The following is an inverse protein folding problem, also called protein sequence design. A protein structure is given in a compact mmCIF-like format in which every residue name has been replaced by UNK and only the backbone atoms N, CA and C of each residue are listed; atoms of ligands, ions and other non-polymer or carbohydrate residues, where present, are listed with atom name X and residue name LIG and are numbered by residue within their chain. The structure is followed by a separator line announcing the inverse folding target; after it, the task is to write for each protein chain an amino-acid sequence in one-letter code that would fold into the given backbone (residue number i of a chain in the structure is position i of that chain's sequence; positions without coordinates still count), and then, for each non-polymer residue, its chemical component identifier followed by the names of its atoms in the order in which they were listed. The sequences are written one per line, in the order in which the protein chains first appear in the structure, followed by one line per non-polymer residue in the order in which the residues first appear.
data_IF_660067350249
#
_entry.id   IF_660067350249
#
_cell.length_a   1.000
_cell.length_b   1.000
_cell.length_c   1.000
_cell.angle_alpha   90.00
_cell.angle_beta   90.00
_cell.angle_gamma   90.00
#
_symmetry.space_group_name_H-M   'P 1'
#
loop_
_entity.id
_entity.type
_entity.pdbx_description
1 polymer ?
#
# COMPACT_ATOMS: atom_id res chain seq x y z
N UNK A 1 6.13 -20.51 -19.88
CA UNK A 1 6.59 -19.54 -18.64
C UNK A 1 7.23 -19.88 -17.54
N UNK A 2 8.36 -19.68 -16.99
CA UNK A 2 10.13 -19.39 -16.29
C UNK A 2 9.07 -19.41 -14.87
N UNK A 3 9.91 -20.34 -14.08
CA UNK A 3 9.90 -20.21 -12.50
C UNK A 3 10.41 -18.64 -11.77
N UNK A 4 11.06 -17.69 -12.73
CA UNK A 4 11.03 -16.24 -12.42
C UNK A 4 10.20 -15.83 -12.01
N UNK A 5 9.18 -15.91 -12.93
CA UNK A 5 8.28 -15.02 -12.72
C UNK A 5 6.82 -15.07 -11.42
N UNK A 6 7.01 -16.10 -11.77
CA UNK A 6 6.41 -16.97 -9.97
C UNK A 6 7.30 -16.31 -9.07
N UNK A 7 8.31 -16.21 -8.82
CA UNK A 7 9.43 -15.64 -7.76
C UNK A 7 9.04 -14.05 -7.90
N UNK A 8 9.08 -13.22 -8.81
CA UNK A 8 9.19 -12.15 -8.81
C UNK A 8 7.44 -11.69 -8.25
N UNK A 9 6.42 -12.27 -8.41
CA UNK A 9 5.24 -12.36 -7.58
C UNK A 9 5.61 -12.79 -6.11
N UNK A 10 6.00 -13.72 -6.02
CA UNK A 10 6.41 -13.53 -4.39
C UNK A 10 7.05 -13.05 -3.68
N UNK A 11 8.03 -12.58 -4.38
CA UNK A 11 9.19 -11.45 -4.10
C UNK A 11 8.40 -9.90 -3.92
N UNK A 12 7.18 -9.68 -4.34
CA UNK A 12 6.85 -8.54 -4.12
C UNK A 12 5.74 -8.48 -2.89
N UNK A 13 4.73 -9.87 -2.84
CA UNK A 13 4.29 -9.84 -1.75
C UNK A 13 4.93 -10.14 -0.58
N UNK A 14 6.08 -10.78 -0.23
CA UNK A 14 7.01 -11.10 0.89
C UNK A 14 8.05 -9.68 1.17
N UNK A 15 8.02 -8.46 0.11
CA UNK A 15 8.38 -7.38 0.36
C UNK A 15 7.11 -6.58 1.37
N UNK A 16 5.64 -6.76 0.94
CA UNK A 16 4.54 -6.54 1.77
C UNK A 16 4.90 -6.76 2.73
N UNK A 17 4.66 -8.03 3.18
CA UNK A 17 4.65 -9.00 4.20
C UNK A 17 5.56 -8.41 5.50
N UNK A 18 7.37 -8.15 4.75
CA UNK A 18 8.51 -7.98 5.13
C UNK A 18 7.97 -6.34 6.63
N UNK A 19 7.55 -5.80 5.59
CA UNK A 19 7.31 -4.02 6.16
C UNK A 19 6.40 -4.05 7.16
N UNK A 20 5.01 -5.06 6.85
CA UNK A 20 4.42 -5.04 7.82
C UNK A 20 5.06 -5.58 9.55
N UNK A 21 6.24 -7.26 9.28
CA UNK A 21 6.64 -7.42 10.69
C UNK A 21 7.46 -6.55 11.22
N UNK A 22 8.11 -6.08 10.13
CA UNK A 22 9.20 -4.93 10.97
C UNK A 22 8.67 -3.87 11.38
N UNK A 23 7.60 -3.32 10.44
CA UNK A 23 6.81 -2.27 11.98
C UNK A 23 6.08 -3.15 12.93
N UNK A 24 5.77 -4.01 12.61
CA UNK A 24 4.91 -4.78 14.10
C UNK A 24 6.49 -4.97 15.18
N UNK A 25 7.52 -5.62 14.80
CA UNK A 25 8.66 -6.01 15.99
C UNK A 25 8.84 -4.74 16.48
N UNK A 26 9.10 -3.47 15.14
CA UNK A 26 9.44 -1.98 15.71
C UNK A 26 8.37 -1.55 16.89
N UNK A 27 7.40 -1.69 17.07
CA UNK A 27 6.20 -1.32 18.11
C UNK A 27 6.52 -1.96 19.03
N UNK A 28 6.87 -3.56 18.82
CA UNK A 28 6.79 -4.30 20.37
C UNK A 28 8.08 -4.28 21.46
N UNK A 29 9.00 -3.61 20.23
CA UNK A 29 10.36 -3.26 21.40
C UNK A 29 10.15 -2.03 21.86
N UNK A 30 8.77 -1.06 21.60
CA UNK A 30 8.53 0.39 22.09
C UNK A 30 7.72 0.20 22.54
N UNK A 31 6.45 -0.88 22.95
CA UNK A 31 5.42 -0.55 23.94
C UNK A 31 5.26 -0.24 25.15
N UNK A 32 6.94 -0.34 25.71
CA UNK A 32 6.70 0.53 27.20
C UNK A 32 7.13 1.63 27.73
N UNK A 33 7.13 2.34 26.49
CA UNK A 33 7.52 3.83 26.40
C UNK A 33 6.46 4.34 25.64
N UNK A 34 5.03 3.66 25.13
CA UNK A 34 4.13 4.50 24.26
C UNK A 34 3.61 5.68 25.77
N UNK A 35 3.42 6.90 25.18
CA UNK A 35 2.93 7.99 25.88
C UNK A 35 1.54 8.32 25.56
N UNK A 36 1.30 8.99 23.98
CA UNK A 36 -0.20 8.95 23.33
C UNK A 36 -0.21 8.09 21.94
N UNK A 37 -0.96 7.46 21.96
CA UNK A 37 -1.54 6.68 21.02
C UNK A 37 -2.68 7.42 20.30
N UNK A 38 -2.32 8.32 18.84
CA UNK A 38 -3.14 9.29 18.17
C UNK A 38 -3.96 8.60 17.22
N UNK A 39 -4.87 8.85 16.90
CA UNK A 39 -6.34 8.16 16.56
C UNK A 39 -5.35 7.45 14.72
N UNK A 40 -5.86 5.48 15.03
CA UNK A 40 -5.93 5.12 13.74
C UNK A 40 -6.73 5.66 12.32
N UNK A 41 -6.30 6.01 11.40
CA UNK A 41 -6.81 6.17 10.30
C UNK A 41 -7.09 5.62 8.94
N UNK A 42 -7.89 5.29 8.45
CA UNK A 42 -8.17 4.78 7.36
C UNK A 42 -6.86 5.35 5.73
N UNK A 43 -5.93 4.80 5.83
CA UNK A 43 -4.96 4.81 4.75
C UNK A 43 -5.99 5.36 3.22
N UNK A 44 -6.32 6.25 2.83
CA UNK A 44 -6.96 6.86 1.57
C UNK A 44 -5.82 5.85 0.71
N UNK A 45 -4.68 5.73 0.51
CA UNK A 45 -3.72 5.49 -0.61
C UNK A 45 -4.24 4.03 -0.46
N UNK A 46 -4.30 3.21 1.05
CA UNK A 46 -4.69 1.81 0.83
C UNK A 46 -5.84 1.47 0.48
N UNK A 47 -6.95 2.28 0.37
CA UNK A 47 -8.16 2.05 -0.69
C UNK A 47 -8.09 2.56 -2.02
N UNK A 48 -7.27 2.99 -2.31
CA UNK A 48 -7.25 3.49 -3.79
C UNK A 48 -6.58 2.29 -4.55
N UNK A 49 -5.31 1.31 -3.62
CA UNK A 49 -4.74 0.53 -4.61
C UNK A 49 -5.77 -1.03 -4.29
N UNK A 50 -6.30 -0.72 -3.33
CA UNK A 50 -8.00 -1.98 -3.15
C UNK A 50 -8.65 -1.82 -4.47
N UNK A 51 -9.42 -0.45 -4.69
CA UNK A 51 -9.87 -0.68 -6.13
C UNK A 51 -9.24 -0.80 -7.12
N UNK A 52 -8.34 -0.36 -7.30
CA UNK A 52 -7.46 -0.75 -8.30
C UNK A 52 -7.23 -2.71 -8.69
N UNK A 53 -6.91 -3.14 -7.34
CA UNK A 53 -6.87 -4.73 -7.43
C UNK A 53 -7.89 -5.12 -7.61
N UNK A 54 -9.64 -4.28 -7.42
CA UNK A 54 -11.00 -4.79 -7.56
C UNK A 54 -11.13 -4.62 -9.31
N UNK A 55 -10.25 -3.51 -10.05
CA UNK A 55 -10.75 -3.16 -11.25
C UNK A 55 -9.60 -4.29 -12.10
N UNK A 56 -8.39 -4.61 -11.86
CA UNK A 56 -7.81 -5.31 -11.90
C UNK A 56 -8.26 -7.30 -12.32
N UNK A 57 -8.73 -7.16 -11.19
CA UNK A 57 -9.63 -8.70 -10.78
C UNK A 57 -10.65 -9.17 -11.88
N UNK A 58 -11.35 -7.55 -12.01
CA UNK A 58 -12.32 -7.62 -13.40
C UNK A 58 -12.00 -7.91 -14.71
N UNK A 59 -11.18 -7.26 -14.89
CA UNK A 59 -10.47 -7.21 -16.20
C UNK A 59 -10.17 -8.65 -16.48
N UNK A 60 -8.89 -9.05 -15.79
CA UNK A 60 -8.53 -10.55 -15.50
C UNK A 60 -9.87 -11.43 -15.68
N UNK A 61 -11.02 -11.23 -15.15
CA UNK A 61 -12.22 -12.04 -15.40
C UNK A 61 -12.80 -11.94 -16.58
N UNK A 62 -13.09 -10.95 -17.47
CA UNK A 62 -13.50 -10.57 -18.18
C UNK A 62 -12.90 -11.27 -19.20
N UNK A 63 -11.17 -11.23 -19.49
CA UNK A 63 -10.49 -11.27 -20.30
C UNK A 63 -10.66 -13.03 -20.39
N UNK A 64 -10.44 -14.17 -19.25
CA UNK A 64 -10.26 -15.62 -19.20
C UNK A 64 -11.63 -15.85 -19.99
N UNK A 65 -12.40 -15.43 -19.22
CA UNK A 65 -14.30 -15.59 -19.24
C UNK A 65 -14.19 -15.76 -21.12
N UNK A 66 -13.96 -14.26 -21.72
CA UNK A 66 -13.97 -14.06 -23.27
C UNK A 66 -13.06 -15.00 -23.86
N UNK A 67 -11.82 -15.63 -23.78
CA UNK A 67 -11.02 -16.54 -24.16
C UNK A 67 -11.33 -17.71 -23.94
N UNK A 68 -11.87 -18.14 -23.02
CA UNK A 68 -12.59 -19.78 -22.25
C UNK A 68 -13.74 -19.98 -23.61
N UNK A 69 -14.43 -19.18 -23.89
CA UNK A 69 -15.67 -18.97 -24.24
C UNK A 69 -15.63 -19.12 -26.14
N UNK A 70 -14.62 -18.28 -26.00
CA UNK A 70 -14.34 -18.48 -27.54
C UNK A 70 -13.68 -20.07 -27.81
N UNK A 71 -12.55 -20.47 -27.35
CA UNK A 71 -11.90 -21.53 -27.29
C UNK A 71 -12.44 -22.70 -26.55
N UNK A 72 -13.48 -23.12 -26.19
CA UNK A 72 -14.28 -23.87 -25.40
C UNK A 72 -14.75 -25.38 -26.22
N UNK A 73 -14.62 -26.45 -26.11
CA UNK A 73 -15.27 -27.18 -26.96
C UNK A 73 -14.00 -27.77 -27.68
N UNK A 74 -14.18 -27.01 -29.05
CA UNK A 74 -12.85 -27.45 -29.90
C UNK A 74 -11.24 -27.49 -29.16
N UNK A 75 -10.67 -27.05 -28.39
CA UNK A 75 -9.81 -26.99 -27.97
C UNK A 75 -9.83 -26.80 -26.19
N UNK A 76 -10.55 -26.13 -25.43
CA UNK A 76 -10.77 -26.07 -24.19
C UNK A 76 -11.78 -27.02 -23.64
N UNK A 77 -11.49 -27.62 -22.62
CA UNK A 77 -12.40 -28.64 -22.18
C UNK A 77 -12.78 -27.84 -20.48
N UNK A 78 -12.11 -27.34 -19.96
CA UNK A 78 -12.39 -26.90 -18.36
C UNK A 78 -11.12 -25.50 -18.18
N UNK A 79 -12.03 -24.55 -17.66
CA UNK A 79 -11.63 -23.04 -17.48
C UNK A 79 -9.89 -23.05 -16.91
N UNK A 80 -9.79 -24.11 -16.24
CA UNK A 80 -8.38 -24.11 -15.51
C UNK A 80 -7.06 -24.50 -16.22
N UNK A 81 -7.74 -24.92 -17.57
CA UNK A 81 -6.39 -24.60 -18.16
C UNK A 81 -6.29 -23.33 -19.09
N UNK A 82 -6.88 -22.86 -18.69
CA UNK A 82 -6.59 -21.44 -19.13
C UNK A 82 -5.51 -21.00 -18.04
N UNK A 83 -5.49 -21.40 -17.11
CA UNK A 83 -4.44 -20.85 -16.03
C UNK A 83 -2.43 -21.75 -16.06
N UNK A 84 -2.92 -22.43 -17.33
CA UNK A 84 -1.56 -23.88 -17.32
C UNK A 84 -1.06 -23.27 -19.14
N UNK A 85 -0.45 -21.84 -18.94
CA UNK A 85 0.52 -21.15 -19.83
C UNK A 85 1.28 -22.00 -20.32
N UNK A 86 1.57 -23.24 -20.32
CA UNK A 86 2.31 -23.98 -21.40
C UNK A 86 1.84 -24.24 -22.42
N UNK A 87 0.43 -24.97 -21.66
CA UNK A 87 -1.17 -25.14 -22.88
C UNK A 87 -1.03 -24.70 -23.34
N UNK A 88 -1.33 -23.16 -22.86
CA UNK A 88 -1.81 -22.40 -24.11
C UNK A 88 -0.58 -21.42 -24.71
N UNK A 89 0.74 -21.29 -24.53
CA UNK A 89 1.23 -21.51 -25.29
C UNK A 89 1.56 -22.38 -26.97
N UNK A 90 1.53 -23.97 -26.62
CA UNK A 90 1.14 -25.16 -27.49
C UNK A 90 0.11 -24.36 -28.51
N UNK A 91 -1.00 -24.05 -28.09
CA UNK A 91 -2.22 -23.47 -28.40
C UNK A 91 -2.43 -22.62 -29.33
N UNK A 92 -1.01 -21.37 -29.45
CA UNK A 92 -0.70 -20.76 -30.16
C UNK A 92 0.52 -21.07 -31.30
N UNK A 93 1.00 -21.68 -30.47
CA UNK A 93 1.55 -22.25 -31.63
C UNK A 93 1.36 -23.22 -32.83
N UNK A 94 0.20 -24.11 -32.39
CA UNK A 94 -0.51 -24.80 -32.97
C UNK A 94 -1.35 -24.14 -33.95
N UNK A 95 -2.17 -22.84 -33.71
CA UNK A 95 -3.06 -21.77 -34.46
C UNK A 95 -1.85 -21.08 -35.48
N UNK A 96 -0.77 -20.56 -35.20
CA UNK A 96 0.08 -20.47 -35.66
C UNK A 96 0.61 -21.44 -37.33
N UNK A 97 0.54 -22.54 -36.91
CA UNK A 97 1.32 -23.53 -37.69
C UNK A 97 -0.35 -23.67 -38.87
N UNK A 98 -1.15 -23.63 -38.26
CA UNK A 98 -2.71 -24.20 -39.29
C UNK A 98 -3.31 -22.96 -40.05
N UNK A 99 -2.78 -21.57 -39.73
CA UNK A 99 -2.88 -20.16 -39.89
C UNK A 99 -4.56 -19.91 -39.29
N UNK A 100 -4.34 -20.29 -38.79
CA UNK A 100 -6.00 -20.04 -37.70
C UNK A 100 -5.40 -18.45 -36.65
N UNK A 101 -5.49 -17.14 -37.61
CA UNK A 101 -5.03 -16.17 -37.26
C UNK A 101 -5.66 -15.47 -36.35
N UNK A 102 -7.25 -15.25 -36.34
CA UNK A 102 -8.42 -14.78 -35.44
C UNK A 102 -7.86 -16.16 -33.95
N UNK A 103 -7.46 -17.18 -33.99
CA UNK A 103 -7.54 -17.60 -32.65
C UNK A 103 -6.21 -17.56 -32.26
N UNK A 104 -4.91 -17.76 -33.04
CA UNK A 104 -3.71 -17.10 -32.90
C UNK A 104 -3.48 -15.73 -31.79
N UNK A 105 -4.44 -14.76 -32.54
CA UNK A 105 -3.83 -13.50 -31.98
C UNK A 105 -4.95 -13.34 -30.85
N UNK A 106 -6.09 -13.77 -30.36
CA UNK A 106 -6.58 -13.78 -29.02
C UNK A 106 -6.31 -14.50 -28.09
N UNK A 107 -5.52 -15.54 -28.30
CA UNK A 107 -4.93 -16.34 -27.59
C UNK A 107 -3.32 -16.25 -27.18
N UNK A 108 -3.30 -14.94 -28.03
CA UNK A 108 -1.49 -14.31 -27.46
C UNK A 108 -2.07 -13.63 -26.59
N UNK A 109 -2.95 -12.50 -27.50
CA UNK A 109 -2.90 -11.15 -26.65
C UNK A 109 -3.63 -11.73 -25.07
N UNK A 110 -4.58 -12.40 -24.76
CA UNK A 110 -4.67 -13.41 -23.19
C UNK A 110 -2.97 -13.72 -22.76
N UNK A 111 -2.48 -13.94 -23.72
CA UNK A 111 -1.51 -15.24 -22.20
C UNK A 111 -0.13 -13.55 -22.21
N UNK A 112 -0.03 -12.76 -22.97
CA UNK A 112 0.47 -11.57 -22.54
C UNK A 112 0.21 -10.43 -21.73
N UNK A 113 -0.95 -10.17 -21.77
CA UNK A 113 -1.61 -9.50 -20.76
C UNK A 113 -2.02 -10.44 -19.40
N UNK A 114 -2.03 -11.50 -19.44
CA UNK A 114 -2.47 -12.41 -18.16
C UNK A 114 -1.64 -12.21 -17.03
N UNK A 115 -0.21 -12.42 -17.95
CA UNK A 115 1.27 -12.41 -17.06
C UNK A 115 1.30 -10.56 -16.49
N UNK A 116 0.75 -10.25 -16.97
CA UNK A 116 0.87 -8.42 -16.66
C UNK A 116 0.21 -8.06 -15.43
N UNK A 117 -1.51 -8.94 -15.84
CA UNK A 117 -2.11 -8.40 -15.47
C UNK A 117 -2.19 -9.15 -13.44
N UNK A 118 -1.42 -10.32 -13.71
CA UNK A 118 -0.64 -11.26 -12.66
C UNK A 118 -0.07 -10.10 -11.59
N UNK A 119 0.99 -9.36 -12.27
CA UNK A 119 1.95 -9.05 -11.74
C UNK A 119 1.31 -7.37 -10.65
N UNK A 120 0.72 -6.94 -11.44
CA UNK A 120 -0.40 -5.88 -11.31
C UNK A 120 -1.44 -5.98 -9.95
N UNK A 121 -2.03 -7.38 -10.06
CA UNK A 121 -2.52 -7.50 -9.00
C UNK A 121 -2.15 -7.96 -7.80
N UNK A 122 -1.13 -8.71 -7.87
CA UNK A 122 -0.04 -9.04 -6.69
C UNK A 122 0.25 -7.50 -6.14
N UNK A 123 1.20 -6.60 -7.02
CA UNK A 123 1.25 -5.25 -6.44
C UNK A 123 0.11 -4.75 -5.73
N UNK A 124 -0.75 -4.47 -6.11
CA UNK A 124 -1.39 -3.62 -5.77
C UNK A 124 -2.22 -3.89 -3.95
N UNK A 125 -1.80 -5.33 -4.13
CA UNK A 125 -2.78 -6.27 -2.94
C UNK A 125 -1.87 -5.85 -2.22
N UNK A 126 -0.35 -5.62 -2.15
CA UNK A 126 0.99 -5.88 -1.73
C UNK A 126 0.85 -4.21 -1.10
N UNK A 127 0.56 -3.32 -1.57
CA UNK A 127 0.85 -1.65 -1.88
C UNK A 127 -0.63 -1.59 -0.74
N UNK A 128 -1.81 -2.20 -0.84
CA UNK A 128 -2.74 -1.96 -0.51
C UNK A 128 -3.00 -2.36 1.01
N UNK A 129 -2.22 -3.43 1.58
CA UNK A 129 -2.27 -4.17 2.52
C UNK A 129 -1.16 -3.50 3.14
N UNK A 130 0.21 -3.02 2.87
CA UNK A 130 1.11 -2.24 3.22
C UNK A 130 0.61 -0.81 3.79
N UNK A 131 -0.69 -0.35 3.13
CA UNK A 131 -0.96 0.86 3.17
C UNK A 131 -1.67 1.03 4.42
N UNK A 132 -2.88 -0.18 4.56
CA UNK A 132 -4.27 0.05 5.38
C UNK A 132 -3.36 -0.51 6.64
N UNK A 133 -2.35 -1.29 6.86
CA UNK A 133 -1.64 -1.82 7.87
C UNK A 133 -1.13 -0.49 8.96
N UNK A 134 -0.17 0.51 7.72
CA UNK A 134 0.42 1.29 7.71
C UNK A 134 -0.53 2.71 8.63
N UNK A 135 -2.12 2.77 8.50
CA UNK A 135 -2.92 3.72 8.31
C UNK A 135 -3.62 2.67 10.35
N UNK A 136 -3.62 1.67 9.98
CA UNK A 136 -4.52 1.30 11.36
C UNK A 136 -3.59 1.22 12.43
N UNK A 137 -2.71 1.11 12.00
CA UNK A 137 -1.79 1.11 13.31
C UNK A 137 -0.97 2.62 14.41
N UNK A 138 -1.02 3.95 13.22
CA UNK A 138 -1.71 4.78 13.98
C UNK A 138 -0.29 5.57 13.68
N UNK A 139 -0.42 6.97 14.21
CA UNK A 139 0.69 7.79 15.02
C UNK A 139 0.52 7.51 16.24
N UNK A 140 2.22 7.04 17.07
CA UNK A 140 2.37 7.25 18.62
C UNK A 140 2.84 8.04 18.78
N UNK A 141 3.50 8.92 19.53
CA UNK A 141 4.30 9.68 21.02
C UNK A 141 4.89 8.66 21.82
N UNK A 142 6.10 8.20 21.40
CA UNK A 142 6.83 7.66 23.00
C UNK A 142 7.84 8.70 23.16
N UNK A 143 8.98 8.27 24.59
CA UNK A 143 9.62 8.82 25.47
C UNK A 143 10.72 9.24 23.91
N UNK A 144 11.04 8.16 23.41
CA UNK A 144 12.22 8.65 22.38
C UNK A 144 12.03 9.39 21.16
N UNK A 145 10.66 9.40 20.99
CA UNK A 145 10.06 10.21 19.40
C UNK A 145 8.63 9.96 19.13
N UNK A 146 8.73 9.73 17.48
CA UNK A 146 7.19 9.87 17.26
C UNK A 146 7.23 8.73 16.32
N UNK A 147 6.42 7.46 16.35
CA UNK A 147 6.19 6.68 15.70
C UNK A 147 5.26 6.95 14.37
N UNK A 148 5.37 7.47 12.73
CA UNK A 148 4.30 7.76 11.99
C UNK A 148 4.28 6.75 10.71
N UNK A 149 3.29 6.53 10.41
CA UNK A 149 3.37 5.40 9.38
C UNK A 149 4.01 4.30 9.39
N UNK A 150 4.07 4.02 10.35
CA UNK A 150 5.40 2.58 10.67
C UNK A 150 7.11 3.05 10.49
N UNK A 151 7.04 4.24 10.44
CA UNK A 151 8.52 4.70 10.42
C UNK A 151 8.92 5.86 11.97
N UNK A 152 9.85 5.41 11.88
CA UNK A 152 10.06 6.17 14.06
C UNK A 152 11.27 6.89 13.64
N UNK A 153 10.59 8.28 14.64
CA UNK A 153 11.65 9.23 14.15
C UNK A 153 11.85 9.98 15.39
N UNK A 154 13.44 9.84 16.13
CA UNK A 154 13.71 10.28 17.06
C UNK A 154 13.26 12.19 17.10
N UNK A 155 13.31 12.23 18.44
CA UNK A 155 13.10 13.90 19.16
C UNK A 155 14.43 14.31 18.31
N UNK A 156 15.59 14.03 18.50
CA UNK A 156 16.86 14.69 18.22
C UNK A 156 16.65 15.32 16.44
N UNK A 157 15.74 14.70 16.01
CA UNK A 157 15.93 14.93 14.57
C UNK A 157 14.90 16.08 14.16
N UNK A 158 14.51 16.42 14.95
CA UNK A 158 13.23 17.69 14.89
C UNK A 158 13.75 19.38 15.48
N UNK A 159 13.99 20.03 14.21
CA UNK A 159 14.53 21.62 14.47
C UNK A 159 13.78 22.71 15.64
N UNK A 160 11.92 22.27 15.45
CA UNK A 160 11.18 22.93 15.69
C UNK A 160 10.02 22.22 16.09
N UNK A 161 9.23 22.87 16.30
CA UNK A 161 7.63 22.84 15.69
C UNK A 161 6.47 24.03 16.16
N UNK A 162 5.38 24.00 15.41
CA UNK A 162 4.50 24.66 15.67
C UNK A 162 3.16 24.10 16.20
N UNK A 163 1.98 24.80 16.78
CA UNK A 163 1.08 24.27 16.68
C UNK A 163 -0.31 24.84 15.93
N UNK A 164 -0.71 24.95 14.91
CA UNK A 164 -1.74 25.48 14.33
C UNK A 164 -3.21 26.37 15.43
N UNK A 165 -3.71 26.95 15.37
CA UNK A 165 -4.88 27.18 15.89
C UNK A 165 -6.17 26.06 15.03
N UNK A 166 -7.09 26.30 16.21
CA UNK A 166 -8.31 24.86 16.09
C UNK A 166 -8.98 24.64 14.91
N UNK A 167 -9.16 23.58 14.53
CA UNK A 167 -9.94 23.44 12.95
C UNK A 167 -10.97 21.82 13.41
N UNK A 168 -12.29 22.39 12.41
CA UNK A 168 -13.02 21.28 12.45
C UNK A 168 -12.91 20.09 11.20
N UNK A 169 -13.09 18.56 11.33
CA UNK A 169 -12.78 17.94 10.54
C UNK A 169 -14.32 17.59 9.95
N UNK A 170 -13.97 17.38 9.05
CA UNK A 170 -15.66 17.00 8.09
C UNK A 170 -16.13 15.66 8.13
N UNK A 171 -15.13 14.57 8.51
CA UNK A 171 -15.41 13.37 8.44
C UNK A 171 -15.77 12.69 9.76
N UNK A 172 -14.97 13.56 10.93
CA UNK A 172 -15.16 13.17 12.39
C UNK A 172 -15.56 14.28 13.20
N UNK A 173 -16.99 14.62 13.83
CA UNK A 173 -17.26 15.46 14.67
C UNK A 173 -15.93 15.83 15.96
N UNK A 174 -15.56 16.79 16.25
CA UNK A 174 -14.62 17.16 17.43
C UNK A 174 -13.66 18.77 16.43
N UNK A 175 -12.96 18.96 17.61
CA UNK A 175 -11.58 20.37 17.45
C UNK A 175 -11.10 19.42 16.96
N UNK A 176 -10.05 19.69 16.62
CA UNK A 176 -8.47 19.27 15.96
C UNK A 176 -7.84 20.69 16.39
N UNK A 177 -6.42 20.02 16.31
CA UNK A 177 -5.26 21.03 16.53
C UNK A 177 -3.95 20.25 15.17
N UNK A 178 -3.31 21.00 14.64
CA UNK A 178 -2.24 20.38 13.84
C UNK A 178 -0.72 20.47 14.52
N UNK A 179 -0.10 19.80 14.93
CA UNK A 179 1.07 20.05 15.26
C UNK A 179 2.12 19.55 14.06
N UNK A 180 2.62 20.62 13.79
CA UNK A 180 3.85 20.90 12.43
C UNK A 180 5.25 20.59 13.10
N UNK A 181 5.66 19.61 12.90
CA UNK A 181 6.90 19.10 13.14
C UNK A 181 8.43 19.20 12.27
N UNK A 182 8.93 20.70 12.31
CA UNK A 182 10.29 20.98 11.18
C UNK A 182 11.55 19.67 11.18
N UNK A 183 11.72 19.33 9.92
CA UNK A 183 13.11 18.10 10.37
C UNK A 183 13.81 18.73 9.18
N UNK A 184 15.24 18.10 9.23
CA UNK A 184 16.00 18.90 8.40
C UNK A 184 16.36 17.62 7.23
N UNK A 185 16.24 17.47 6.11
CA UNK A 185 16.62 17.09 4.97
C UNK A 185 17.03 17.46 3.94
N UNK A 186 18.60 16.35 3.09
CA UNK A 186 19.38 17.17 2.32
C UNK A 186 18.31 16.77 0.78
N UNK A 187 17.42 16.50 0.29
CA UNK A 187 17.03 16.43 -0.99
C UNK A 187 15.15 16.19 -0.84
N UNK A 188 14.74 16.51 -0.12
CA UNK A 188 12.89 16.01 -0.54
C UNK A 188 12.02 17.92 0.23
N UNK A 189 11.39 18.29 -1.01
CA UNK A 189 10.39 19.23 -0.76
C UNK A 189 9.30 18.94 0.53
N UNK A 190 9.18 18.23 1.03
CA UNK A 190 8.20 18.13 2.47
C UNK A 190 8.45 17.84 3.97
N UNK A 191 9.47 18.96 4.09
CA UNK A 191 10.22 18.56 5.37
C UNK A 191 9.36 18.47 7.11
N UNK A 192 8.28 18.53 6.50
CA UNK A 192 7.56 18.37 7.71
C UNK A 192 6.57 16.91 8.61
N UNK A 193 6.45 16.61 9.54
CA UNK A 193 5.56 15.93 10.19
C UNK A 193 4.11 16.75 10.51
N UNK A 194 2.97 16.24 10.45
CA UNK A 194 1.72 16.98 10.66
C UNK A 194 1.20 15.74 11.79
N UNK A 195 0.96 16.41 12.54
CA UNK A 195 0.37 15.26 13.52
C UNK A 195 -1.47 16.35 13.88
N UNK A 196 -1.98 15.44 13.30
CA UNK A 196 -3.72 15.92 14.22
C UNK A 196 -4.10 15.38 15.22
N UNK A 197 -4.25 16.45 16.16
CA UNK A 197 -4.29 15.75 17.68
C UNK A 197 -6.10 16.52 17.83
N UNK A 198 -6.53 15.43 18.57
CA UNK A 198 -8.09 15.93 18.80
C UNK A 198 -7.92 16.76 20.42
N UNK A 199 -8.79 17.80 20.60
CA UNK A 199 -8.61 19.15 21.48
C UNK A 199 -8.40 18.20 23.05
N UNK A 200 -9.28 16.89 23.15
CA UNK A 200 -8.58 15.85 24.57
C UNK A 200 -7.23 15.48 24.40
N UNK A 201 -6.59 15.19 23.75
CA UNK A 201 -4.94 15.25 23.31
C UNK A 201 -3.91 16.12 23.49
N UNK A 202 -4.28 17.77 23.61
CA UNK A 202 -3.65 18.66 23.00
C UNK A 202 -2.86 18.66 23.81
N UNK A 203 -3.40 19.19 25.12
CA UNK A 203 -2.00 19.56 26.02
C UNK A 203 -1.24 18.82 26.38
N UNK A 204 -1.35 17.06 26.52
CA UNK A 204 -0.48 16.02 26.83
C UNK A 204 0.47 15.86 25.35
N UNK A 205 0.13 16.42 24.42
CA UNK A 205 0.74 16.23 23.38
C UNK A 205 1.65 17.63 23.33
N UNK A 206 1.19 18.80 23.74
CA UNK A 206 2.14 20.14 23.50
C UNK A 206 3.04 19.64 24.89
N UNK A 207 2.89 19.55 25.97
CA UNK A 207 3.75 19.12 27.14
C UNK A 207 5.02 18.08 26.83
N UNK A 208 4.41 17.10 26.11
CA UNK A 208 5.54 15.76 25.56
C UNK A 208 6.61 16.25 24.58
N UNK A 209 5.67 17.31 23.67
CA UNK A 209 6.64 18.30 22.59
C UNK A 209 7.48 18.63 23.19
N UNK A 210 7.03 19.64 24.04
CA UNK A 210 7.75 21.11 24.51
C UNK A 210 8.76 20.74 25.32
N UNK A 211 8.80 19.60 25.92
CA UNK A 211 10.36 18.77 26.28
C UNK A 211 11.53 18.46 25.62
N UNK A 212 10.97 18.37 24.57
CA UNK A 212 11.83 17.23 23.72
C UNK A 212 12.11 18.27 22.31
N UNK A 213 11.06 19.34 21.75
CA UNK A 213 11.65 19.91 20.56
C UNK A 213 11.43 21.88 21.15
N UNK A 214 12.20 21.86 20.35
CA UNK A 214 11.52 23.62 20.91
C UNK A 214 10.52 24.44 20.35
N UNK A 215 9.98 25.30 20.26
CA UNK A 215 8.54 25.74 19.99
C UNK A 215 8.76 26.75 18.98
N UNK A 216 8.66 27.02 17.58
CA UNK A 216 8.75 28.11 16.65
C UNK A 216 7.81 28.59 16.28
N UNK A 217 7.81 30.08 15.85
CA UNK A 217 6.89 30.41 15.70
C UNK A 217 6.15 30.36 14.32
N UNK A 218 4.76 30.52 13.83
CA UNK A 218 4.54 30.02 12.67
C UNK A 218 5.16 31.02 11.57
N UNK A 219 5.69 31.17 10.36
CA UNK A 219 6.33 32.02 9.26
C UNK A 219 5.21 31.76 8.58
#
# INVERSE_FOLDING_TARGET
MTNEFLFIIVFLLLIGVKEIVWTQIGRIKRKDSEIIVLNKKLSIWGLLYLLLLIVWIVLATKNVLKVYNLLKYDYVDSIFQMFNIQYMEKLIEGFYKNNDYVWYFQTYNYTSNFTSGLFWMAFSLSMSMTFLYRGSVGTIICEEGITDSGNFYKWEKFKGYYCCGPYKKTVREGTYYKFIFNRPTFFSKDNTLVLNVNSEYKEAVEKTVSINVQKTEEQ
#
